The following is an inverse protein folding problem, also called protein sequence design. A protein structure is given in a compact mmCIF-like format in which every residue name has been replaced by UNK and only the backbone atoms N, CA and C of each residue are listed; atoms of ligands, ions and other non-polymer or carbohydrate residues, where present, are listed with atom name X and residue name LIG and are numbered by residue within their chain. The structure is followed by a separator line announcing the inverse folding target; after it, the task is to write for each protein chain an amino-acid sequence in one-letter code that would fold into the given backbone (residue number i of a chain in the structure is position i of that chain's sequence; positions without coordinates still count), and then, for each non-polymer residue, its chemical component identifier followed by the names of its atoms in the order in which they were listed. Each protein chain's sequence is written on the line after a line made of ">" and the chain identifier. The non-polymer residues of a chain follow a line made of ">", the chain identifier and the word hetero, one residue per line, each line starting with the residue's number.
data_IF_337260020726
#
_entry.id   IF_337260020726
#
_cell.length_a   1.000
_cell.length_b   1.000
_cell.length_c   1.000
_cell.angle_alpha   90.00
_cell.angle_beta   90.00
_cell.angle_gamma   90.00
#
_symmetry.space_group_name_H-M   'P 1'
#
loop_
_entity.id
_entity.type
_entity.pdbx_description
1 polymer ?
#
# COMPACT_ATOMS: atom_id res chain seq x y z
N UNK A 1 0.19 -30.71 5.17
CA UNK A 1 0.19 -29.11 5.68
C UNK A 1 -0.80 -28.81 4.88
N UNK A 2 -1.31 -27.42 5.36
CA UNK A 2 -2.41 -26.92 4.44
C UNK A 2 -1.25 -25.88 3.41
N UNK A 3 -1.60 -26.12 1.90
CA UNK A 3 -1.27 -24.96 1.22
C UNK A 3 -1.82 -23.60 1.54
N UNK A 4 -0.64 -22.58 0.68
CA UNK A 4 -1.25 -21.19 1.32
C UNK A 4 -2.03 -21.34 -0.73
N UNK A 5 -3.48 -20.71 -0.88
CA UNK A 5 -3.84 -20.59 -1.62
C UNK A 5 -3.52 -18.66 -2.49
N UNK A 6 -2.46 -18.73 -3.31
CA UNK A 6 -2.38 -17.01 -3.72
C UNK A 6 -2.93 -16.38 -3.48
N UNK A 7 -4.17 -16.74 -3.89
CA UNK A 7 -5.46 -16.00 -4.66
C UNK A 7 -6.83 -15.61 -3.32
N UNK A 8 -6.37 -16.80 -2.19
CA UNK A 8 -7.64 -16.20 -1.18
C UNK A 8 -6.91 -15.21 -0.01
N UNK A 9 -7.91 -14.55 -0.05
CA UNK A 9 -7.35 -12.73 0.90
C UNK A 9 -7.11 -13.39 2.37
N UNK A 10 -6.01 -12.62 2.48
CA UNK A 10 -5.81 -12.64 4.16
C UNK A 10 -6.94 -11.31 4.61
N UNK A 11 -7.73 -11.68 5.39
CA UNK A 11 -8.30 -10.59 5.88
C UNK A 11 -7.85 -9.90 7.46
N UNK A 12 -7.98 -8.58 7.34
CA UNK A 12 -7.52 -7.49 8.35
C UNK A 12 -8.74 -6.95 9.14
N UNK A 13 -8.59 -7.08 10.09
CA UNK A 13 -9.62 -5.73 10.83
C UNK A 13 -9.48 -5.86 12.16
N UNK A 14 -9.68 -4.56 12.18
CA UNK A 14 -9.43 -3.77 13.85
C UNK A 14 -10.86 -3.50 14.77
N UNK A 15 -11.43 -4.07 15.64
CA UNK A 15 -12.83 -3.47 16.08
C UNK A 15 -12.88 -2.14 16.70
N UNK A 16 -11.94 -1.28 16.87
CA UNK A 16 -11.81 -0.22 17.10
C UNK A 16 -11.84 1.07 15.59
N UNK A 17 -11.79 -0.27 14.19
CA UNK A 17 -11.66 0.62 12.84
C UNK A 17 -12.76 -0.17 12.43
N UNK A 18 -13.60 1.65 11.47
CA UNK A 18 -14.36 1.11 10.01
C UNK A 18 -13.94 1.15 9.18
N UNK A 19 -12.52 0.33 8.94
CA UNK A 19 -11.59 0.04 8.12
C UNK A 19 -11.32 -1.92 8.33
N UNK A 20 -11.45 -2.14 6.79
CA UNK A 20 -11.10 -3.51 6.92
C UNK A 20 -10.47 -4.01 5.55
N UNK A 21 -8.71 -4.83 5.29
CA UNK A 21 -8.37 -5.08 4.52
C UNK A 21 -7.69 -6.30 4.05
N UNK A 22 -8.01 -6.75 2.73
CA UNK A 22 -8.12 -8.06 1.85
C UNK A 22 -6.53 -7.63 1.84
N UNK A 23 -5.93 -8.49 2.12
CA UNK A 23 -4.52 -8.84 1.06
C UNK A 23 -4.22 -10.79 0.35
N UNK A 24 -4.00 -10.19 -0.91
CA UNK A 24 -3.43 -11.39 -1.46
C UNK A 24 -2.19 -11.89 -0.92
N UNK A 25 -1.59 -13.29 -0.91
CA UNK A 25 -0.24 -13.68 -0.69
C UNK A 25 0.53 -13.44 -2.34
N UNK A 26 -0.62 -13.51 -3.54
CA UNK A 26 -0.09 -13.34 -4.40
C UNK A 26 0.63 -11.59 -4.47
N UNK A 27 1.70 -11.33 -4.90
CA UNK A 27 2.19 -9.97 -5.15
C UNK A 27 2.08 -9.08 -3.97
N UNK A 28 1.80 -9.75 -2.76
CA UNK A 28 1.82 -8.72 -1.34
C UNK A 28 0.39 -7.93 -1.86
N UNK A 29 -0.89 -8.11 -3.01
CA UNK A 29 -1.54 -7.16 -2.81
C UNK A 29 -2.76 -6.69 -1.91
N UNK A 30 -3.07 -5.57 -1.78
CA UNK A 30 -4.11 -5.49 -1.36
C UNK A 30 -5.08 -5.06 -2.30
N UNK A 31 -5.87 -5.81 -2.18
CA UNK A 31 -6.89 -6.34 -3.30
C UNK A 31 -8.21 -5.69 -2.93
N UNK A 32 -8.54 -5.26 -1.73
CA UNK A 32 -9.69 -4.65 -1.06
C UNK A 32 -9.42 -3.45 -0.19
N UNK A 33 -9.63 -2.58 0.22
CA UNK A 33 -9.76 -1.24 1.12
C UNK A 33 -10.97 -1.26 1.96
N UNK A 34 -11.85 -1.46 2.64
CA UNK A 34 -13.36 -1.49 3.17
C UNK A 34 -13.79 -0.94 3.66
N UNK A 35 -14.07 0.42 4.18
CA UNK A 35 -14.83 1.58 4.72
C UNK A 35 -16.49 1.20 4.84
N UNK A 36 -16.43 0.53 6.05
CA UNK A 36 -18.00 0.32 6.52
C UNK A 36 -18.52 1.82 7.34
N UNK A 37 -19.75 2.49 6.62
CA UNK A 37 -20.20 3.39 7.29
C UNK A 37 -21.19 3.19 7.95
N UNK A 38 -21.22 3.68 9.24
CA UNK A 38 -21.83 3.29 10.23
C UNK A 38 -23.39 4.56 9.85
N UNK A 39 -24.32 4.27 9.77
CA UNK A 39 -25.36 5.27 9.37
C UNK A 39 -25.94 6.40 10.10
N UNK A 40 -24.97 6.16 11.77
CA UNK A 40 -25.36 7.27 13.02
C UNK A 40 -24.55 8.59 12.64
N UNK A 41 -24.32 9.41 11.50
CA UNK A 41 -23.82 10.44 11.41
C UNK A 41 -24.24 11.06 9.68
N UNK A 42 -24.16 12.33 9.85
CA UNK A 42 -24.27 12.60 8.19
C UNK A 42 -22.99 12.61 7.61
N UNK A 43 -22.58 12.39 6.64
CA UNK A 43 -21.00 12.73 5.72
C UNK A 43 -20.85 13.39 4.82
N UNK A 44 -20.79 14.72 5.16
CA UNK A 44 -20.37 15.39 4.00
C UNK A 44 -18.94 15.96 3.85
N UNK A 45 -17.82 15.80 3.50
CA UNK A 45 -16.72 16.29 3.63
C UNK A 45 -16.06 17.77 3.52
N UNK A 46 -15.59 18.03 4.50
CA UNK A 46 -15.06 19.35 4.93
C UNK A 46 -14.54 19.43 5.85
N UNK A 47 -12.80 19.90 6.15
CA UNK A 47 -12.19 20.47 6.98
C UNK A 47 -11.89 20.92 8.25
N UNK A 48 -11.27 21.04 9.43
CA UNK A 48 -10.53 21.51 10.67
C UNK A 48 -10.24 20.63 11.90
N UNK A 49 -9.26 20.51 12.63
CA UNK A 49 -8.12 21.63 12.66
C UNK A 49 -6.81 20.62 13.68
N UNK A 50 -5.79 20.41 13.21
CA UNK A 50 -4.42 19.96 14.03
C UNK A 50 -3.68 18.57 14.79
N UNK A 51 -2.77 18.45 14.04
CA UNK A 51 -1.47 17.96 14.13
C UNK A 51 -1.30 16.28 14.68
N UNK A 52 -0.24 15.58 13.88
CA UNK A 52 0.37 15.36 14.28
C UNK A 52 0.46 13.21 14.55
N UNK A 53 1.40 12.25 13.85
CA UNK A 53 2.53 12.40 13.42
C UNK A 53 3.21 11.13 13.29
N UNK A 54 2.94 10.18 12.40
CA UNK A 54 3.47 8.87 11.92
C UNK A 54 2.68 8.89 9.66
N UNK A 55 3.99 8.15 9.48
CA UNK A 55 3.94 7.58 7.82
C UNK A 55 2.79 6.39 7.73
N UNK A 56 1.51 6.93 8.27
CA UNK A 56 0.25 6.36 8.37
C UNK A 56 -0.88 6.60 7.24
N UNK A 57 -1.73 5.98 6.33
CA UNK A 57 -2.56 6.13 5.57
C UNK A 57 -3.94 6.45 6.50
N UNK A 58 -4.20 7.20 7.04
CA UNK A 58 -5.48 7.95 7.41
C UNK A 58 -6.25 8.43 6.33
N UNK A 59 -8.06 7.27 6.45
CA UNK A 59 -8.98 7.89 6.38
C UNK A 59 -9.77 8.40 7.07
N UNK A 60 -10.29 9.64 6.80
CA UNK A 60 -10.79 10.99 7.59
C UNK A 60 -12.14 11.73 7.09
N UNK A 61 -12.83 11.86 8.17
CA UNK A 61 -14.58 12.21 8.11
C UNK A 61 -14.91 13.40 9.12
N UNK A 62 -15.34 14.53 8.48
CA UNK A 62 -15.09 15.72 9.31
C UNK A 62 -16.26 15.64 10.15
N UNK A 63 -16.52 17.01 10.76
CA UNK A 63 -18.16 17.49 11.47
C UNK A 63 -18.66 18.89 10.76
N UNK A 64 -20.06 19.12 11.15
CA UNK A 64 -20.30 20.58 11.58
C UNK A 64 -21.39 21.08 12.46
N UNK A 65 -21.09 22.07 12.87
CA UNK A 65 -22.47 22.53 13.82
C UNK A 65 -23.69 22.88 13.78
N UNK A 66 -25.20 22.84 14.37
CA UNK A 66 -26.31 22.89 13.32
C UNK A 66 -26.49 24.59 13.09
N UNK A 67 -26.68 25.27 12.29
CA UNK A 67 -27.77 25.90 11.91
C UNK A 67 -29.26 26.44 12.00
N UNK A 68 -29.93 26.45 12.42
CA UNK A 68 -31.50 27.14 12.73
C UNK A 68 -32.00 27.32 11.13
N UNK A 69 -33.03 26.24 10.67
CA UNK A 69 -34.42 27.12 9.80
C UNK A 69 -35.40 26.08 10.20
N UNK A 70 -36.51 27.13 9.86
CA UNK A 70 -37.72 26.40 10.76
C UNK A 70 -39.04 25.52 9.94
N UNK A 71 -39.94 25.26 10.44
CA UNK A 71 -40.50 24.50 10.17
C UNK A 71 -41.75 24.74 8.68
N UNK A 72 -41.77 23.80 8.03
CA UNK A 72 -43.28 24.06 7.14
C UNK A 72 -43.24 22.30 7.20
N UNK A 73 -45.14 21.92 6.72
CA UNK A 73 -45.82 21.10 7.47
C UNK A 73 -45.67 19.45 6.67
N UNK A 74 -45.98 18.30 7.47
CA UNK A 74 -45.46 17.10 6.99
C UNK A 74 -46.08 16.61 5.98
N UNK A 75 -46.39 15.73 4.98
CA UNK A 75 -47.28 14.46 4.75
C UNK A 75 -46.46 14.00 3.74
N UNK A 76 -46.85 12.34 3.17
CA UNK A 76 -46.65 11.55 4.35
C UNK A 76 -46.05 10.94 3.79
N UNK A 77 -44.99 9.48 4.96
CA UNK A 77 -43.78 8.34 4.96
C UNK A 77 -44.65 7.37 4.21
N UNK A 78 -44.28 7.38 2.96
CA UNK A 78 -43.86 5.63 2.26
C UNK A 78 -42.90 5.25 3.06
N UNK A 79 -42.92 4.04 3.06
CA UNK A 79 -42.03 2.92 4.35
C UNK A 79 -40.52 3.32 3.84
N UNK A 80 -39.77 3.26 4.73
CA UNK A 80 -38.13 2.80 4.31
C UNK A 80 -37.90 1.36 5.49
N UNK A 81 -37.90 0.71 4.68
CA UNK A 81 -37.30 -0.61 5.07
C UNK A 81 -36.23 -0.75 5.03
N UNK A 82 -34.79 -1.52 5.95
CA UNK A 82 -33.64 -1.79 5.74
C UNK A 82 -32.78 -0.55 5.96
N UNK A 83 -32.67 0.07 7.47
CA UNK A 83 -31.14 0.51 7.58
C UNK A 83 -29.76 -0.55 7.52
N UNK A 84 -29.22 -0.37 6.24
CA UNK A 84 -28.14 -1.10 5.93
C UNK A 84 -26.62 -0.11 6.39
N UNK A 85 -25.58 -0.82 7.01
CA UNK A 85 -24.39 -0.11 6.58
C UNK A 85 -23.88 -0.18 5.55
N UNK A 86 -23.16 0.50 4.68
CA UNK A 86 -22.76 0.47 3.06
C UNK A 86 -21.58 0.38 3.82
N UNK A 87 -20.77 -0.23 2.80
CA UNK A 87 -19.87 -0.57 2.97
C UNK A 87 -19.18 -0.36 1.32
N UNK A 88 -17.51 0.09 1.21
CA UNK A 88 -17.25 1.23 -0.11
C UNK A 88 -15.72 0.30 -0.02
N UNK A 89 -15.40 -0.26 -0.93
CA UNK A 89 -14.09 -0.42 -1.89
C UNK A 89 -13.55 0.81 -2.03
N UNK A 90 -12.29 0.81 -1.38
CA UNK A 90 -11.51 2.44 -1.92
C UNK A 90 -10.32 2.44 -2.93
N UNK A 91 -9.93 0.95 -3.44
CA UNK A 91 -9.04 0.34 -4.22
C UNK A 91 -9.68 0.14 -5.52
N UNK A 92 -8.83 0.97 -6.32
CA UNK A 92 -8.74 0.06 -7.58
C UNK A 92 -8.43 -0.91 -8.05
N UNK A 93 -9.06 -2.23 -8.48
CA UNK A 93 -8.21 -3.47 -9.01
C UNK A 93 -9.85 -4.02 -9.83
N UNK A 94 -8.72 -5.17 -10.39
CA UNK A 94 -10.06 -6.70 -10.08
C UNK A 94 -10.67 -7.25 -9.46
N UNK A 95 -11.63 -7.13 -9.72
CA UNK A 95 -12.53 -7.98 -8.79
C UNK A 95 -12.44 -9.31 -8.59
N UNK A 96 -12.27 -10.35 -8.80
CA UNK A 96 -11.60 -11.30 -9.24
C UNK A 96 -10.10 -11.57 -8.79
N UNK A 97 -9.73 -11.90 -7.52
CA UNK A 97 -8.21 -11.75 -7.37
C UNK A 97 -7.69 -12.54 -8.03
N UNK A 98 -7.90 -13.50 -9.02
CA UNK A 98 -6.91 -14.33 -9.96
C UNK A 98 -6.62 -13.04 -11.14
N UNK A 99 -7.22 -12.62 -11.32
CA UNK A 99 -7.00 -11.49 -12.81
C UNK A 99 -6.02 -10.54 -12.29
N UNK A 100 -5.94 -10.75 -11.31
CA UNK A 100 -4.43 -9.86 -10.53
C UNK A 100 -3.16 -10.39 -11.12
N UNK A 101 -3.30 -12.03 -11.55
CA UNK A 101 -2.19 -12.67 -12.49
C UNK A 101 -2.57 -13.14 -13.60
N UNK A 102 -3.99 -12.72 -14.27
CA UNK A 102 -4.53 -12.86 -15.55
C UNK A 102 -4.27 -11.48 -16.12
N UNK A 103 -4.64 -11.02 -15.75
CA UNK A 103 -3.77 -9.22 -16.96
C UNK A 103 -2.42 -8.99 -16.12
N UNK A 104 -2.04 -10.03 -15.97
CA UNK A 104 -0.21 -9.77 -15.84
C UNK A 104 0.38 -8.49 -15.00
N UNK A 105 0.92 -7.24 -15.32
CA UNK A 105 2.22 -6.68 -14.71
C UNK A 105 1.14 -5.08 -14.92
N UNK A 106 0.04 -4.88 -14.66
CA UNK A 106 -0.59 -3.62 -14.77
C UNK A 106 -0.53 -2.86 -13.55
N UNK A 107 0.17 -3.87 -12.55
CA UNK A 107 0.56 -2.96 -11.36
C UNK A 107 -0.76 -2.61 -10.00
N UNK A 108 -2.00 -2.96 -10.29
CA UNK A 108 -3.22 -2.78 -9.46
C UNK A 108 -2.76 -3.76 -8.03
N UNK A 109 -1.84 -2.51 -6.86
CA UNK A 109 -2.15 -3.14 -5.75
C UNK A 109 -0.76 -3.63 -5.58
N UNK A 110 0.05 -4.19 -6.36
CA UNK A 110 1.17 -4.99 -5.44
C UNK A 110 2.82 -4.27 -4.65
N UNK A 111 3.35 -5.04 -3.92
CA UNK A 111 4.52 -4.63 -3.65
C UNK A 111 5.44 -4.47 -4.14
N UNK A 112 5.95 -3.57 -5.16
CA UNK A 112 7.30 -3.18 -5.93
C UNK A 112 8.60 -4.02 -5.28
N UNK A 113 9.53 -3.91 -5.86
CA UNK A 113 10.90 -4.22 -6.03
C UNK A 113 11.60 -5.05 -6.32
N UNK A 114 13.20 -5.82 -6.80
CA UNK A 114 13.87 -4.52 -4.93
C UNK A 114 14.23 -3.58 -4.89
N UNK A 115 13.82 -2.61 -6.45
CA UNK A 115 14.12 -1.30 -6.40
C UNK A 115 12.64 -0.74 -7.68
N UNK A 116 11.93 -0.16 -6.91
CA UNK A 116 10.28 0.56 -7.51
C UNK A 116 10.60 1.66 -8.15
N UNK A 117 10.05 2.64 -9.12
CA UNK A 117 10.38 3.51 -10.08
C UNK A 117 11.09 2.85 -11.11
N UNK A 118 11.78 3.93 -11.48
CA UNK A 118 12.93 3.51 -12.56
C UNK A 118 14.36 3.73 -12.51
N UNK A 119 15.08 2.64 -12.93
CA UNK A 119 16.41 2.76 -12.83
C UNK A 119 16.97 3.01 -14.36
N UNK A 120 18.19 3.42 -14.97
CA UNK A 120 18.77 3.34 -15.89
C UNK A 120 19.12 1.82 -16.07
N UNK A 121 19.15 1.32 -17.29
CA UNK A 121 19.15 -0.36 -17.75
C UNK A 121 21.05 -0.56 -18.10
N UNK A 122 21.28 -1.59 -17.81
CA UNK A 122 22.92 -1.83 -18.50
C UNK A 122 23.65 -2.92 -17.49
N UNK A 123 24.96 -2.07 -17.43
CA UNK A 123 25.61 -2.43 -16.61
C UNK A 123 25.92 -1.30 -15.23
N UNK A 124 25.20 -1.53 -14.38
CA UNK A 124 25.31 -0.24 -13.38
C UNK A 124 26.00 -0.62 -12.40
N UNK A 125 26.71 0.46 -11.76
CA UNK A 125 27.72 0.48 -10.74
C UNK A 125 27.25 0.95 -9.61
N UNK A 126 27.03 0.49 -8.38
CA UNK A 126 27.09 0.59 -7.21
C UNK A 126 27.46 0.20 -5.86
N UNK A 127 27.67 0.47 -4.77
CA UNK A 127 28.41 0.60 -3.83
C UNK A 127 29.59 0.85 -3.89
N UNK A 128 30.98 -0.16 -3.58
CA UNK A 128 32.56 -0.08 -3.21
C UNK A 128 32.80 -0.51 -4.66
N UNK A 129 32.12 -0.40 -5.66
CA UNK A 129 32.53 -0.53 -6.89
C UNK A 129 32.22 -2.13 -7.65
N UNK A 130 30.65 -2.67 -7.11
CA UNK A 130 29.85 -3.41 -7.32
C UNK A 130 29.00 -3.04 -8.51
N UNK A 131 29.28 -4.18 -9.52
CA UNK A 131 28.66 -3.97 -10.43
C UNK A 131 27.27 -4.76 -10.48
N UNK A 132 25.75 -4.40 -11.21
CA UNK A 132 24.80 -5.18 -11.41
C UNK A 132 24.21 -4.87 -12.79
N UNK A 133 24.11 -6.19 -13.73
CA UNK A 133 23.03 -5.95 -15.00
C UNK A 133 21.79 -5.28 -14.33
N UNK A 134 21.24 -4.11 -15.06
CA UNK A 134 20.05 -3.90 -14.55
C UNK A 134 19.18 -4.31 -16.01
N UNK A 135 18.35 -4.85 -16.42
CA UNK A 135 17.86 -5.33 -17.39
C UNK A 135 16.54 -4.60 -17.94
N UNK A 136 16.91 -4.33 -19.48
CA UNK A 136 15.67 -3.29 -20.34
C UNK A 136 14.71 -4.11 -19.38
N UNK A 137 13.35 -2.91 -19.39
CA UNK A 137 12.29 -3.06 -19.17
C UNK A 137 11.40 -1.91 -18.38
N UNK A 138 10.55 -1.41 -19.21
CA UNK A 138 9.24 -0.66 -19.13
C UNK A 138 9.61 1.08 -20.18
N UNK A 139 10.39 0.44 -20.54
CA UNK A 139 11.06 1.86 -21.71
C UNK A 139 12.69 1.54 -22.36
N UNK A 140 12.78 2.46 -23.53
CA UNK A 140 14.09 2.44 -23.77
C UNK A 140 15.50 2.77 -22.50
N UNK A 141 16.35 2.27 -22.43
CA UNK A 141 17.63 2.02 -21.43
C UNK A 141 16.96 2.05 -20.26
N UNK A 142 15.69 1.55 -19.77
CA UNK A 142 15.41 1.97 -18.57
C UNK A 142 15.06 0.51 -18.04
N UNK A 143 14.68 0.70 -16.60
CA UNK A 143 14.24 -0.58 -15.72
C UNK A 143 12.95 -0.27 -14.95
N UNK A 144 12.21 -0.39 -15.17
CA UNK A 144 11.17 -0.17 -14.40
C UNK A 144 10.87 -1.14 -13.05
N UNK A 145 10.68 -1.25 -11.56
CA UNK A 145 9.43 -1.64 -10.95
C UNK A 145 10.33 -2.96 -11.08
N UNK A 146 11.61 -3.05 -10.21
CA UNK A 146 12.23 -4.52 -10.67
C UNK A 146 12.52 -5.25 -11.58
N UNK A 147 12.50 -4.78 -12.97
CA UNK A 147 12.59 -5.47 -14.11
C UNK A 147 11.67 -6.24 -14.78
N UNK A 148 11.86 -7.23 -15.48
CA UNK A 148 10.61 -8.11 -15.83
C UNK A 148 10.46 -9.05 -15.33
N UNK A 149 9.14 -9.67 -15.41
CA UNK A 149 9.00 -11.05 -15.02
C UNK A 149 9.64 -12.45 -16.55
N UNK A 150 9.63 -13.48 -16.43
CA UNK A 150 10.22 -14.45 -16.89
C UNK A 150 9.57 -14.40 -18.12
N UNK A 151 10.34 -14.14 -19.40
CA UNK A 151 9.44 -13.66 -20.81
C UNK A 151 9.71 -12.40 -21.32
N UNK A 152 9.81 -12.37 -22.63
CA UNK A 152 9.56 -11.27 -23.41
C UNK A 152 8.18 -10.58 -23.27
N UNK A 153 7.87 -9.49 -22.63
CA UNK A 153 6.65 -8.43 -22.37
C UNK A 153 6.24 -8.84 -21.73
N UNK A 154 6.60 -9.47 -20.19
CA UNK A 154 5.86 -9.82 -19.43
C UNK A 154 5.40 -11.77 -19.91
N UNK A 155 5.91 -13.03 -19.92
CA UNK A 155 5.24 -13.70 -20.58
C UNK A 155 4.40 -14.35 -19.80
N UNK A 156 4.06 -15.87 -20.44
CA UNK A 156 2.60 -16.09 -19.40
C UNK A 156 2.84 -16.58 -18.06
N UNK A 157 2.13 -17.08 -17.53
CA UNK A 157 1.94 -16.69 -16.20
C UNK A 157 2.77 -18.26 -15.50
N UNK A 158 4.09 -17.62 -14.77
CA UNK A 158 5.24 -18.31 -14.12
C UNK A 158 3.69 -19.63 -13.22
N UNK A 159 4.12 -20.86 -13.00
CA UNK A 159 3.46 -21.43 -12.33
C UNK A 159 3.76 -21.32 -10.77
N UNK A 160 2.66 -21.01 -10.39
CA UNK A 160 2.93 -20.88 -8.96
C UNK A 160 3.39 -21.73 -8.14
N UNK A 161 4.37 -21.40 -7.03
CA UNK A 161 4.81 -22.45 -6.17
C UNK A 161 3.74 -22.75 -5.29
N UNK A 162 3.43 -24.15 -5.10
CA UNK A 162 2.28 -24.71 -4.24
C UNK A 162 3.91 -24.59 -2.32
N UNK A 163 2.86 -23.40 -1.80
CA UNK A 163 3.81 -23.38 -0.61
C UNK A 163 2.87 -23.84 0.78
N UNK A 164 3.69 -24.57 1.27
CA UNK A 164 3.12 -24.89 2.70
C UNK A 164 3.09 -23.45 3.68
N UNK A 165 2.41 -24.05 4.51
CA UNK A 165 1.67 -22.95 5.59
C UNK A 165 3.19 -23.33 6.64
N UNK A 166 3.60 -21.64 6.50
CA UNK A 166 4.89 -21.57 7.54
C UNK A 166 6.33 -21.74 6.61
N UNK A 167 5.75 -22.44 5.91
CA UNK A 167 7.50 -22.31 4.72
C UNK A 167 7.76 -21.56 4.04
N UNK A 168 8.61 -20.55 4.00
CA UNK A 168 9.31 -19.59 3.29
C UNK A 168 10.44 -20.07 2.30
N UNK A 169 10.12 -20.28 1.10
CA UNK A 169 10.84 -21.21 -0.05
C UNK A 169 11.62 -19.96 -0.52
N UNK A 170 12.78 -19.88 -1.31
CA UNK A 170 13.07 -18.91 -1.99
C UNK A 170 12.58 -18.96 -3.53
N UNK A 171 12.21 -17.67 -3.61
CA UNK A 171 11.82 -17.67 -5.14
C UNK A 171 12.63 -16.23 -5.94
N UNK A 172 12.31 -16.74 -7.67
CA UNK A 172 13.34 -15.74 -8.09
C UNK A 172 12.06 -14.85 -8.73
N UNK A 173 12.73 -13.62 -9.23
CA UNK A 173 12.02 -12.96 -10.43
C UNK A 173 11.57 -11.56 -9.92
N UNK A 174 10.42 -10.81 -10.51
CA UNK A 174 10.37 -9.30 -9.26
C UNK A 174 8.88 -9.76 -8.34
N UNK A 175 9.09 -9.18 -7.35
CA UNK A 175 8.29 -9.01 -5.98
C UNK A 175 6.71 -9.33 -6.26
N UNK A 176 6.57 -8.59 -7.38
CA UNK A 176 5.08 -8.57 -7.14
C UNK A 176 4.26 -9.77 -8.19
N UNK A 177 5.15 -10.66 -8.40
CA UNK A 177 4.29 -12.16 -9.30
C UNK A 177 5.11 -13.35 -8.04
N UNK A 178 5.28 -12.91 -7.15
CA UNK A 178 5.53 -13.88 -6.32
C UNK A 178 4.70 -14.36 -5.56
N UNK A 179 4.54 -15.45 -4.57
CA UNK A 179 3.58 -15.82 -3.56
C UNK A 179 4.10 -15.35 -1.91
N UNK A 180 4.04 -14.38 -1.51
CA UNK A 180 4.25 -14.23 -0.24
C UNK A 180 3.58 -15.18 1.20
N UNK A 181 4.28 -15.15 1.98
CA UNK A 181 3.68 -17.07 3.16
C UNK A 181 3.44 -15.52 3.98
N UNK A 182 2.23 -15.68 4.37
CA UNK A 182 1.26 -15.28 5.43
C UNK A 182 1.47 -16.01 6.78
N UNK A 183 2.23 -15.83 7.67
CA UNK A 183 2.92 -16.51 8.10
C UNK A 183 1.57 -16.77 9.53
N UNK A 184 1.33 -17.75 10.20
CA UNK A 184 0.57 -17.95 11.30
C UNK A 184 0.48 -17.53 12.89
N UNK A 185 1.95 -16.68 12.70
CA UNK A 185 2.35 -16.03 14.22
C UNK A 185 3.34 -15.66 14.00
N UNK A 186 3.93 -14.45 14.97
CA UNK A 186 5.31 -13.90 14.66
C UNK A 186 6.28 -14.71 15.40
N UNK A 187 5.74 -15.56 15.91
CA UNK A 187 7.19 -16.24 16.81
C UNK A 187 7.29 -16.97 15.11
N UNK A 188 7.66 -17.21 14.33
CA UNK A 188 7.84 -17.67 12.88
C UNK A 188 7.97 -16.27 11.71
N UNK A 189 8.36 -15.46 12.55
CA UNK A 189 9.15 -14.13 11.72
C UNK A 189 10.45 -14.21 12.33
N UNK A 190 11.43 -13.99 11.39
CA UNK A 190 12.87 -13.45 11.77
C UNK A 190 13.08 -12.26 11.80
N UNK A 191 12.19 -11.32 11.60
CA UNK A 191 12.37 -9.80 11.12
C UNK A 191 11.85 -8.76 12.66
N UNK A 192 10.37 -9.67 12.63
CA UNK A 192 9.36 -9.04 13.69
C UNK A 192 9.86 -9.92 14.63
N UNK A 193 9.72 -9.42 15.82
CA UNK A 193 8.80 -9.77 17.54
C UNK A 193 7.29 -9.71 18.03
N UNK A 194 7.03 -10.23 18.86
CA UNK A 194 5.58 -9.60 19.59
C UNK A 194 5.27 -8.43 19.95
N UNK A 195 6.61 -7.50 20.66
CA UNK A 195 6.27 -6.00 20.47
C UNK A 195 6.25 -5.32 19.05
N UNK A 196 6.39 -5.70 18.03
CA UNK A 196 5.64 -4.92 16.66
C UNK A 196 4.55 -4.66 16.14
N UNK A 197 3.82 -5.90 17.18
CA UNK A 197 2.22 -6.23 17.05
C UNK A 197 1.81 -5.35 18.47
N UNK A 198 2.08 -4.75 19.00
CA UNK A 198 1.44 -3.76 19.84
C UNK A 198 0.95 -2.22 19.19
N UNK A 199 -0.42 -2.48 19.42
CA UNK A 199 -1.39 -1.47 19.01
C UNK A 199 -0.40 0.05 19.67
N UNK A 200 0.07 1.21 18.65
CA UNK A 200 0.64 2.36 18.78
C UNK A 200 -0.17 3.33 20.05
N UNK A 201 -1.33 3.43 19.84
CA UNK A 201 -2.25 3.84 20.81
C UNK A 201 -2.32 3.56 22.30
N UNK A 202 -2.51 2.41 22.73
CA UNK A 202 -2.33 1.94 24.13
C UNK A 202 -1.12 1.51 24.14
N UNK A 203 -0.51 0.63 23.99
CA UNK A 203 0.71 -0.53 23.77
C UNK A 203 0.62 -1.79 23.99
N UNK A 204 -0.75 -2.04 24.26
CA UNK A 204 -1.81 -3.43 24.21
C UNK A 204 -1.02 -4.44 23.27
N UNK A 205 -1.42 -5.36 23.48
CA UNK A 205 -1.16 -6.57 22.35
C UNK A 205 -2.12 -5.97 21.24
N UNK A 206 -2.01 -5.70 19.78
CA UNK A 206 -2.98 -5.59 18.77
C UNK A 206 -4.12 -6.75 18.85
N UNK A 207 -5.52 -6.27 18.62
CA UNK A 207 -6.94 -7.68 18.29
C UNK A 207 -6.17 -8.85 17.61
N UNK A 208 -6.75 -10.01 17.87
CA UNK A 208 -6.59 -11.09 16.85
C UNK A 208 -7.01 -10.76 15.41
N UNK A 209 -6.71 -11.37 14.27
CA UNK A 209 -6.44 -10.70 13.13
C UNK A 209 -6.78 -9.12 12.37
N UNK A 210 -6.06 -8.79 13.63
CA UNK A 210 -5.76 -7.06 13.02
C UNK A 210 -4.42 -6.94 12.12
N UNK A 211 -3.81 -7.56 12.54
CA UNK A 211 -2.13 -8.17 12.28
C UNK A 211 -1.86 -9.03 12.05
N UNK A 212 -1.02 -9.30 10.37
CA UNK A 212 0.04 -10.08 10.00
C UNK A 212 1.22 -10.30 9.57
N UNK A 213 2.31 -10.68 9.93
CA UNK A 213 3.52 -10.76 9.13
C UNK A 213 2.98 -11.96 7.68
N UNK A 214 3.70 -10.86 6.51
CA UNK A 214 4.01 -11.81 5.42
C UNK A 214 5.88 -12.31 4.89
N UNK A 215 5.94 -12.96 4.69
CA UNK A 215 7.37 -13.42 4.54
C UNK A 215 8.02 -13.94 2.80
N UNK A 216 9.01 -13.52 2.70
CA UNK A 216 9.42 -14.28 1.70
C UNK A 216 11.38 -14.59 1.38
N UNK A 217 11.62 -15.49 1.00
CA UNK A 217 12.74 -15.42 0.69
C UNK A 217 13.40 -15.29 -0.88
N UNK A 218 13.87 -13.44 -0.95
CA UNK A 218 14.02 -13.60 -2.44
C UNK A 218 15.44 -13.30 -3.19
N UNK A 219 15.54 -14.04 -4.68
CA UNK A 219 16.74 -13.32 -5.23
C UNK A 219 16.08 -12.70 -6.74
N UNK A 220 16.86 -12.02 -7.37
CA UNK A 220 16.63 -11.78 -8.63
C UNK A 220 16.68 -12.83 -9.65
N UNK A 221 16.01 -12.60 -10.59
CA UNK A 221 16.10 -13.39 -11.81
C UNK A 221 17.51 -14.14 -12.31
N UNK A 222 17.26 -15.64 -12.30
CA UNK A 222 18.35 -16.02 -12.72
C UNK A 222 19.45 -16.47 -14.29
N UNK A 223 18.43 -15.01 -14.68
CA UNK A 223 19.37 -14.18 -16.12
C UNK A 223 20.81 -13.84 -15.75
N UNK A 224 20.99 -13.67 -14.51
CA UNK A 224 21.80 -12.55 -14.16
C UNK A 224 21.73 -11.30 -13.92
N UNK A 225 20.12 -10.77 -13.90
CA UNK A 225 20.09 -9.61 -14.03
C UNK A 225 19.55 -9.22 -12.94
N UNK A 226 20.10 -8.01 -11.62
CA UNK A 226 19.98 -7.68 -10.42
C UNK A 226 21.53 -8.04 -9.58
N UNK A 227 21.29 -8.05 -8.05
CA UNK A 227 22.29 -7.78 -7.14
C UNK A 227 22.62 -10.05 -7.30
N UNK A 228 23.52 -10.66 -6.88
CA UNK A 228 23.55 -11.96 -6.68
C UNK A 228 23.07 -12.48 -5.09
N UNK A 229 23.15 -11.51 -4.06
CA UNK A 229 22.69 -11.97 -3.06
C UNK A 229 21.00 -12.40 -2.80
N UNK A 230 20.72 -13.11 -1.75
CA UNK A 230 18.55 -13.21 -1.73
C UNK A 230 19.31 -12.49 -0.50
N UNK A 231 17.40 -11.89 -0.43
CA UNK A 231 17.02 -11.25 0.78
C UNK A 231 16.05 -12.03 1.39
N UNK A 232 16.19 -11.92 2.86
CA UNK A 232 14.62 -12.37 3.45
C UNK A 232 14.35 -11.27 3.58
N UNK A 233 12.83 -11.07 2.99
CA UNK A 233 12.03 -9.70 3.22
C UNK A 233 11.01 -10.32 4.25
N UNK A 234 10.46 -9.38 5.14
CA UNK A 234 8.80 -9.28 5.93
C UNK A 234 8.20 -8.13 5.81
N UNK A 235 7.09 -8.45 5.57
CA UNK A 235 6.33 -7.28 5.25
C UNK A 235 5.11 -7.22 6.71
N UNK A 236 5.27 -6.63 7.85
CA UNK A 236 3.75 -6.54 8.58
C UNK A 236 3.08 -5.97 8.69
N UNK A 237 1.94 -5.78 7.71
CA UNK A 237 0.43 -5.07 7.51
C UNK A 237 -0.30 -5.36 9.02
N UNK A 238 -0.95 -4.29 9.15
CA UNK A 238 -1.49 -4.12 10.63
C UNK A 238 -3.04 -2.93 10.25
N UNK A 239 -4.38 -3.11 10.58
CA UNK A 239 -5.16 -2.63 11.05
C UNK A 239 -5.38 -2.02 11.85
N UNK A 240 -5.66 -0.90 12.48
CA UNK A 240 -5.48 -0.14 13.59
C UNK A 240 -6.49 0.38 13.89
N UNK A 241 -6.68 0.68 15.29
CA UNK A 241 -8.16 2.02 15.55
C UNK A 241 -7.97 3.27 15.10
N UNK A 242 -8.93 3.63 14.42
CA UNK A 242 -8.80 5.42 14.89
C UNK A 242 -8.60 6.23 15.81
N UNK A 243 -7.58 7.30 15.94
CA UNK A 243 -7.83 7.77 16.77
C UNK A 243 -7.85 9.76 16.17
N UNK A 244 -8.46 10.32 17.23
CA UNK A 244 -9.04 11.46 17.30
C UNK A 244 -7.30 12.47 17.57
N UNK A 245 -6.14 12.51 16.64
CA UNK A 245 -5.03 13.53 17.30
C UNK A 245 -3.88 13.04 15.64
N UNK A 246 -4.25 12.25 14.93
CA UNK A 246 -3.42 12.36 13.56
C UNK A 246 -2.85 13.06 12.48
N UNK A 247 -4.35 13.16 12.20
CA UNK A 247 -4.35 14.96 11.27
C UNK A 247 -6.03 15.38 11.17
N UNK A 248 -6.05 15.52 13.06
CA UNK A 248 -7.65 16.17 13.42
C UNK A 248 -8.13 17.41 12.68
N UNK A 249 -7.44 17.84 11.73
CA UNK A 249 -7.61 19.32 10.47
C UNK A 249 -8.25 18.32 9.44
N UNK A 250 -8.86 17.17 9.57
CA UNK A 250 -9.51 16.23 8.38
C UNK A 250 -10.47 15.86 8.78
N UNK A 251 -10.87 15.43 9.81
CA UNK A 251 -11.97 15.04 11.11
C UNK A 251 -11.50 13.88 12.09
N UNK A 252 -12.43 12.85 12.23
CA UNK A 252 -12.27 11.60 12.92
C UNK A 252 -11.21 10.58 11.72
N UNK A 253 -10.62 9.76 12.05
CA UNK A 253 -9.87 8.99 11.33
C UNK A 253 -10.83 7.43 11.56
N UNK A 254 -11.10 7.14 10.29
CA UNK A 254 -12.13 5.80 9.82
C UNK A 254 -11.47 4.64 10.58
N UNK A 255 -9.44 4.80 10.68
CA UNK A 255 -8.39 3.39 11.34
C UNK A 255 -7.59 3.96 10.22
N UNK A 256 -6.48 2.99 10.15
CA UNK A 256 -5.24 2.86 10.36
C UNK A 256 -5.03 2.46 9.07
N UNK A 257 -4.45 1.72 8.02
CA UNK A 257 -3.41 0.13 7.60
C UNK A 257 -1.84 1.11 7.60
N UNK A 258 -1.31 0.06 8.59
CA UNK A 258 -0.02 0.38 8.87
C UNK A 258 0.86 -0.80 8.03
N UNK A 259 1.56 -0.39 7.12
CA UNK A 259 2.48 -1.78 6.33
C UNK A 259 4.24 -1.05 6.92
N UNK A 260 5.10 -2.20 7.02
CA UNK A 260 6.33 -2.22 7.91
C UNK A 260 6.79 -3.38 7.01
N UNK A 261 8.25 -3.09 6.30
CA UNK A 261 9.06 -3.46 5.23
C UNK A 261 10.30 -3.70 6.30
N UNK A 262 10.93 -4.97 6.68
CA UNK A 262 12.42 -5.49 6.91
C UNK A 262 13.24 -6.37 6.20
N UNK A 263 14.22 -5.98 6.28
CA UNK A 263 14.91 -6.87 5.37
C UNK A 263 15.97 -7.23 5.78
N UNK A 264 16.73 -8.61 5.38
CA UNK A 264 18.03 -9.09 5.73
C UNK A 264 18.96 -9.52 4.42
N UNK A 265 20.19 -9.65 4.44
CA UNK A 265 20.64 -10.24 3.40
C UNK A 265 21.06 -11.98 4.07
N UNK A 266 20.51 -12.74 3.50
CA UNK A 266 20.68 -14.43 3.72
C UNK A 266 22.14 -14.12 3.65
N UNK A 267 23.11 -14.90 4.14
CA UNK A 267 24.61 -15.31 4.35
C UNK A 267 24.91 -16.27 4.52
N UNK A 268 26.08 -16.83 3.17
CA UNK A 268 26.46 -18.04 3.95
C UNK A 268 27.64 -18.15 4.94
N UNK A 269 28.15 -18.52 6.20
CA UNK A 269 28.29 -18.37 7.44
C UNK A 269 29.45 -17.13 7.76
N UNK A 270 30.43 -16.68 7.90
CA UNK A 270 31.35 -15.57 7.71
C UNK A 270 31.22 -14.13 6.71
N UNK A 271 30.76 -14.93 5.65
CA UNK A 271 31.19 -13.43 4.74
C UNK A 271 30.35 -12.29 4.81
N UNK A 272 30.83 -11.56 4.05
CA UNK A 272 30.76 -10.06 4.16
C UNK A 272 29.59 -9.93 3.75
N UNK A 273 28.71 -8.94 4.42
CA UNK A 273 27.53 -8.45 3.35
C UNK A 273 27.88 -7.43 2.21
N UNK A 274 27.12 -8.13 1.01
CA UNK A 274 27.16 -7.15 -0.10
C UNK A 274 26.04 -6.48 -0.53
N UNK A 275 26.54 -5.34 -0.75
CA UNK A 275 25.99 -3.94 -0.68
C UNK A 275 24.78 -4.80 -1.64
N UNK A 276 23.56 -4.09 -1.78
CA UNK A 276 22.00 -3.89 -2.65
C UNK A 276 21.27 -3.07 -2.17
N UNK A 277 20.66 -2.39 -3.65
CA UNK A 277 19.85 -1.20 -3.93
C UNK A 277 18.85 -1.82 -3.07
N UNK A 278 18.09 -1.18 -2.90
CA UNK A 278 16.46 -1.35 -2.01
C UNK A 278 15.63 -0.74 -1.98
N UNK A 279 14.57 -0.72 -2.56
CA UNK A 279 13.74 0.80 -2.83
C UNK A 279 12.09 0.03 -2.71
N UNK A 280 11.19 -0.11 -1.68
CA UNK A 280 10.11 -1.21 -1.75
C UNK A 280 8.96 0.18 -1.52
N UNK A 281 7.51 -0.23 -2.24
CA UNK A 281 6.24 0.53 -1.81
C UNK A 281 5.17 -0.28 -2.61
N UNK A 282 4.06 -0.20 -1.91
CA UNK A 282 2.76 -0.52 -2.74
C UNK A 282 2.55 0.34 -3.55
N UNK A 283 2.20 -0.40 -4.87
CA UNK A 283 1.60 0.45 -6.07
C UNK A 283 0.14 0.24 -6.51
N UNK A 284 -0.53 0.89 -5.24
CA UNK A 284 -2.26 0.97 -5.49
C UNK A 284 -2.73 1.89 -5.69
N UNK A 285 -4.22 2.23 -5.94
CA UNK A 285 -4.61 2.89 -6.75
C UNK A 285 -5.81 3.34 -6.20
N UNK A 286 -6.14 4.62 -5.31
CA UNK A 286 -7.51 4.70 -4.65
C UNK A 286 -8.56 5.77 -5.37
N UNK A 287 -9.51 5.05 -4.88
CA UNK A 287 -10.71 6.04 -5.80
C UNK A 287 -11.64 5.83 -4.67
N UNK A 288 -12.31 6.90 -4.40
CA UNK A 288 -12.97 6.62 -3.29
C UNK A 288 -14.50 6.92 -3.34
N UNK A 289 -15.28 7.23 -4.70
CA UNK A 289 -15.63 7.03 -5.27
C UNK A 289 -16.38 5.77 -5.93
N UNK A 290 -15.60 5.10 -6.25
CA UNK A 290 -15.69 3.85 -7.37
C UNK A 290 -16.24 2.94 -7.10
N UNK A 291 -16.66 2.43 -5.69
CA UNK A 291 -17.90 1.56 -5.07
C UNK A 291 -18.98 2.06 -4.55
N UNK A 292 -19.30 3.68 -4.53
CA UNK A 292 -20.08 4.00 -4.61
C UNK A 292 -21.21 4.27 -5.43
N UNK A 293 -22.29 3.91 -6.12
CA UNK A 293 -22.80 3.98 -7.11
C UNK A 293 -23.51 5.36 -7.13
N UNK A 294 -23.73 6.06 -6.28
CA UNK A 294 -24.54 7.93 -5.86
C UNK A 294 -23.31 9.01 -6.57
N UNK A 295 -21.90 8.67 -5.85
CA UNK A 295 -20.90 9.18 -6.25
C UNK A 295 -20.26 8.77 -7.43
N UNK A 296 -19.85 7.80 -8.07
CA UNK A 296 -19.62 6.84 -9.01
C UNK A 296 -20.58 7.38 -10.00
N UNK A 297 -22.05 7.99 -10.39
CA UNK A 297 -22.96 8.50 -11.18
C UNK A 297 -22.20 9.91 -11.52
N UNK A 298 -21.98 10.47 -10.39
CA UNK A 298 -21.37 11.76 -10.05
C UNK A 298 -20.48 12.08 -10.97
N UNK A 299 -19.15 11.19 -10.33
CA UNK A 299 -17.83 11.66 -10.90
C UNK A 299 -17.63 10.97 -11.89
N UNK A 300 -18.61 10.06 -12.31
CA UNK A 300 -18.70 9.20 -13.73
C UNK A 300 -17.38 8.03 -13.59
N UNK A 301 -16.96 7.64 -12.55
CA UNK A 301 -15.86 6.65 -11.76
C UNK A 301 -14.28 7.16 -11.75
N UNK A 302 -14.08 8.64 -12.08
CA UNK A 302 -13.16 9.15 -12.84
C UNK A 302 -12.96 9.33 -10.79
N UNK A 303 -11.27 9.90 -10.96
CA UNK A 303 -10.25 10.76 -9.87
C UNK A 303 -10.91 12.34 -9.74
N UNK A 304 -11.38 12.97 -10.76
CA UNK A 304 -11.16 14.44 -11.54
C UNK A 304 -11.18 15.60 -10.51
N UNK A 305 -12.37 14.67 -9.29
CA UNK A 305 -13.10 15.49 -8.47
C UNK A 305 -12.24 15.44 -6.92
N UNK A 306 -11.04 14.47 -6.61
CA UNK A 306 -10.70 14.18 -5.65
C UNK A 306 -9.43 15.34 -4.95
N UNK A 307 -9.44 15.98 -3.88
CA UNK A 307 -8.88 16.87 -3.49
C UNK A 307 -7.61 16.18 -2.84
N UNK A 308 -6.42 16.23 -3.34
CA UNK A 308 -5.21 15.55 -2.67
C UNK A 308 -4.20 16.98 -2.21
N UNK A 309 -4.47 16.58 -0.68
CA UNK A 309 -3.35 17.55 0.15
C UNK A 309 -1.94 16.58 0.45
N UNK A 310 -1.08 17.52 -0.15
CA UNK A 310 0.40 16.53 0.02
C UNK A 310 0.83 17.69 1.77
N UNK A 311 1.34 16.71 2.51
CA UNK A 311 1.71 17.64 3.88
C UNK A 311 3.08 17.34 4.14
N UNK A 312 4.34 18.31 3.20
CA UNK A 312 5.64 18.73 3.45
C UNK A 312 5.95 19.01 5.24
N UNK A 313 6.59 18.03 6.19
CA UNK A 313 7.02 18.34 7.44
C UNK A 313 8.20 19.21 7.08
N UNK A 314 8.78 20.42 8.25
CA UNK A 314 9.61 20.82 8.36
C UNK A 314 10.61 21.58 7.16
N UNK A 315 9.86 21.77 6.18
CA UNK A 315 10.38 22.81 5.54
C UNK A 315 8.96 24.04 4.71
N UNK A 316 9.53 24.96 3.78
CA UNK A 316 8.48 25.97 3.96
C UNK A 316 7.96 26.10 2.21
N UNK A 317 8.69 25.04 2.09
CA UNK A 317 8.01 24.97 0.20
C UNK A 317 8.34 23.15 0.03
N UNK A 318 7.23 22.80 -0.89
CA UNK A 318 7.09 21.59 -1.49
C UNK A 318 8.44 21.30 -2.78
N UNK A 319 8.92 20.08 -2.72
CA UNK A 319 9.86 20.18 -4.51
C UNK A 319 10.09 18.43 -4.66
N UNK A 320 10.03 18.69 -5.77
CA UNK A 320 9.66 17.43 -7.03
C UNK A 320 11.29 17.22 -7.47
N UNK A 321 11.29 16.26 -8.51
CA UNK A 321 12.82 15.71 -8.60
C UNK A 321 12.23 16.55 -10.08
N UNK A 322 13.60 16.77 -10.36
CA UNK A 322 13.23 17.24 -12.02
C UNK A 322 13.88 16.35 -12.63
N UNK A 323 13.20 15.83 -13.93
CA UNK A 323 12.94 14.78 -14.44
C UNK A 323 13.52 14.66 -15.84
N UNK A 324 14.10 13.81 -16.97
CA UNK A 324 14.34 13.70 -18.02
C UNK A 324 12.71 13.50 -18.99
N UNK A 325 13.75 13.25 -20.19
CA UNK A 325 12.38 12.38 -20.96
C UNK A 325 11.56 11.51 -20.63
N UNK A 326 12.84 10.70 -20.19
CA UNK A 326 12.62 9.22 -20.05
C UNK A 326 12.03 9.42 -18.25
N UNK A 327 11.45 10.06 -17.96
CA UNK A 327 11.56 10.41 -16.32
C UNK A 327 12.35 9.70 -15.51
N UNK A 328 13.50 9.87 -15.67
CA UNK A 328 14.93 9.71 -14.56
C UNK A 328 15.33 10.76 -14.01
N UNK A 329 15.45 11.02 -12.95
CA UNK A 329 16.13 12.15 -12.19
C UNK A 329 17.28 12.74 -12.73
N UNK A 330 17.21 13.86 -12.60
CA UNK A 330 18.45 14.59 -13.26
C UNK A 330 19.29 15.03 -12.12
N UNK A 331 19.02 14.28 -11.20
CA UNK A 331 19.50 14.89 -9.54
C UNK A 331 19.24 16.27 -8.83
N UNK A 332 18.39 17.42 -9.90
CA UNK A 332 17.84 18.46 -9.22
C UNK A 332 16.71 18.34 -8.69
N UNK A 333 16.03 19.18 -7.21
CA UNK A 333 15.39 19.57 -6.98
C UNK A 333 14.40 20.81 -7.35
N UNK A 334 13.57 20.86 -7.93
CA UNK A 334 12.12 22.22 -8.38
C UNK A 334 11.25 22.37 -7.26
N UNK A 335 10.76 23.72 -7.36
CA UNK A 335 9.62 23.68 -6.43
C UNK A 335 8.16 22.76 -7.21
N UNK A 336 7.18 22.34 -6.32
CA UNK A 336 6.11 21.41 -6.71
C UNK A 336 5.17 22.51 -7.43
N UNK A 337 4.93 22.63 -8.69
CA UNK A 337 3.38 23.00 -9.49
C UNK A 337 2.22 22.83 -8.64
N UNK A 338 2.37 23.92 -7.95
CA UNK A 338 0.69 23.80 -7.14
C UNK A 338 0.00 25.06 -6.81
N UNK A 339 -1.18 25.63 -6.32
CA UNK A 339 -1.80 26.70 -5.54
C UNK A 339 -1.56 26.21 -4.18
N UNK A 340 -0.16 27.19 -3.37
CA UNK A 340 -0.29 27.35 -2.04
C UNK A 340 -1.56 27.92 -1.54
N UNK A 341 -2.33 26.94 -1.16
CA UNK A 341 -3.37 27.48 -0.19
C UNK A 341 -2.65 27.52 1.67
N UNK A 342 -2.07 28.64 1.64
CA UNK A 342 -1.37 28.74 2.47
C UNK A 342 -2.07 28.91 4.26
N UNK A 343 -2.32 28.53 5.12
CA UNK A 343 -2.24 28.10 6.34
C UNK A 343 -1.82 28.67 7.15
N UNK A 344 -1.96 30.13 7.54
CA UNK A 344 -0.88 30.88 8.16
C UNK A 344 -0.47 30.85 10.08
N UNK A 345 -0.86 28.96 10.22
CA UNK A 345 -0.81 28.79 11.38
C UNK A 345 0.42 27.74 11.09
N UNK A 346 1.60 28.29 11.76
CA UNK A 346 2.87 27.19 12.11
C UNK A 346 2.37 26.34 13.29
N UNK A 347 2.36 25.50 13.62
CA UNK A 347 2.49 24.04 14.70
C UNK A 347 3.36 24.93 15.84
#
# INVERSE_FOLDING_TARGET
>A
MTSIDPFAPVELQHPGAGLSLHILPYGLIPHRLLLNVRQDGPLHPSSGIEGGGSATHDLLTGPEEPKHHQNGPLHPSSGIEGGGSATHDLLTGPEEPKHHQSYGRSFFGPVIGRYANRLPAGNQKYGHGQEMLVPVWGGENLCLHGGPASGPNGGPPVSLPSISQDDVPLQEGPLDTMVWTPLSNVSKAELFKDQDLSDPVNGSKAPQGSARVFAINHRPSSDGSGPPVTLRIEALIAVQAGSSGDVPSLGISAGKVRIEYRAEQRRSGKEEAVPTPLNLTHHWAFNLSASDPSARQTEKGTIEQHELRMLVRDKEEEQTLELDSRSVPLGQLKAADGERKGSTGRP
#
